data_IF_267619681044
#
_entry.id   IF_267619681044
#
_cell.length_a   1.000
_cell.length_b   1.000
_cell.length_c   1.000
_cell.angle_alpha   90.00
_cell.angle_beta   90.00
_cell.angle_gamma   90.00
#
_symmetry.space_group_name_H-M   'P 1'
#
loop_
_entity.id
_entity.type
_entity.pdbx_description
1 polymer ?
#
# COMPACT_ATOMS: atom_id res chain seq x y z
N UNK A 1 22.33 -1.01 -8.25
CA UNK A 1 21.99 -0.71 -7.58
C UNK A 1 21.19 -0.74 -7.44
N UNK A 2 20.81 -0.85 -6.79
CA UNK A 2 19.90 -1.58 -6.43
C UNK A 2 19.11 -0.55 -6.59
N UNK A 3 18.07 -0.59 -6.70
CA UNK A 3 17.37 -0.45 -7.41
C UNK A 3 15.94 -0.30 -6.78
N UNK A 4 15.53 -0.99 -5.62
CA UNK A 4 14.73 -1.04 -5.06
C UNK A 4 14.31 0.51 -4.36
N UNK A 5 13.31 0.55 -4.01
CA UNK A 5 12.63 1.68 -3.13
C UNK A 5 12.30 1.55 -2.45
N UNK A 6 12.78 1.82 -0.68
CA UNK A 6 12.23 1.53 0.64
C UNK A 6 11.86 2.82 0.66
N UNK A 7 10.17 2.71 1.16
CA UNK A 7 9.74 4.42 1.74
C UNK A 7 9.14 3.22 3.36
N UNK A 8 9.07 4.61 3.76
CA UNK A 8 8.69 4.90 5.36
C UNK A 8 7.13 4.69 5.58
N UNK A 9 6.17 4.25 6.45
CA UNK A 9 4.99 4.82 6.56
C UNK A 9 4.46 5.54 6.27
N UNK A 10 4.47 6.63 5.84
CA UNK A 10 4.48 8.06 5.57
C UNK A 10 4.14 8.14 3.92
N UNK A 11 5.26 7.73 3.53
CA UNK A 11 5.57 8.20 1.84
C UNK A 11 4.61 6.67 1.33
N UNK A 12 5.04 5.38 2.30
CA UNK A 12 4.01 4.55 1.55
C UNK A 12 2.49 4.73 1.62
N UNK A 13 2.05 5.35 2.52
CA UNK A 13 0.83 5.56 2.52
C UNK A 13 0.08 6.98 1.49
N UNK A 14 1.04 7.84 1.39
CA UNK A 14 0.65 8.92 0.31
C UNK A 14 0.72 8.01 -0.75
N UNK A 15 1.62 6.78 -1.40
CA UNK A 15 1.63 6.27 -2.37
C UNK A 15 0.24 5.78 -2.54
N UNK A 16 -0.35 5.13 -1.37
CA UNK A 16 -1.85 4.66 -1.56
C UNK A 16 -2.35 5.39 -1.53
N UNK A 17 -2.59 6.45 -1.77
CA UNK A 17 -3.36 7.61 -1.28
C UNK A 17 -4.43 7.31 0.47
N UNK A 18 -3.67 6.90 0.98
CA UNK A 18 -4.57 6.54 2.48
C UNK A 18 -3.76 7.49 3.39
N UNK A 19 -3.91 7.43 4.62
CA UNK A 19 -3.43 7.97 5.82
C UNK A 19 -2.69 6.98 6.33
N UNK A 20 -1.59 7.42 7.02
CA UNK A 20 -0.55 6.40 7.54
C UNK A 20 -1.16 5.65 8.55
N UNK A 21 -1.83 6.38 9.22
CA UNK A 21 -2.37 5.81 10.69
C UNK A 21 -3.17 4.20 10.03
N UNK A 22 -3.60 4.67 8.95
CA UNK A 22 -4.57 3.42 8.45
C UNK A 22 -3.33 2.19 8.03
N UNK A 23 -2.64 2.96 7.40
CA UNK A 23 -0.75 1.25 7.40
C UNK A 23 -0.83 0.80 8.77
N UNK A 24 -0.83 1.41 9.79
CA UNK A 24 -0.40 0.84 10.93
C UNK A 24 -1.43 0.44 11.47
N UNK A 25 -2.86 0.49 11.79
CA UNK A 25 -3.53 -0.50 11.95
C UNK A 25 -4.07 -1.85 10.97
N UNK A 26 -3.42 -1.35 9.55
CA UNK A 26 -3.35 -2.76 8.82
C UNK A 26 -2.38 -3.50 9.38
N UNK A 27 -0.95 -2.99 9.96
CA UNK A 27 0.06 -3.96 10.67
C UNK A 27 -0.77 -5.01 11.56
N UNK A 28 -1.28 -3.81 12.19
CA UNK A 28 -1.94 -5.21 13.93
C UNK A 28 -2.72 -5.66 12.95
N UNK A 29 -3.44 -5.84 11.98
CA UNK A 29 -4.26 -6.79 11.98
C UNK A 29 -3.72 -7.28 10.88
N UNK A 30 -2.65 -7.36 10.51
CA UNK A 30 -1.84 -8.45 9.56
C UNK A 30 -2.39 -8.48 8.52
N UNK A 31 -2.80 -7.06 7.96
CA UNK A 31 -3.30 -6.98 6.62
C UNK A 31 -2.58 -6.15 5.71
N UNK A 32 -2.78 -5.94 4.41
CA UNK A 32 -2.45 -4.85 3.72
C UNK A 32 -1.26 -5.15 2.89
N UNK A 33 -0.26 -4.38 2.44
CA UNK A 33 1.15 -4.87 1.83
C UNK A 33 1.94 -4.93 2.67
N UNK A 34 2.97 -6.19 2.06
CA UNK A 34 3.93 -6.33 2.84
C UNK A 34 4.57 -5.02 3.34
N UNK A 35 5.62 -5.61 4.39
CA UNK A 35 6.63 -4.63 4.34
C UNK A 35 7.73 -5.22 5.51
N UNK A 36 8.60 -4.39 5.65
CA UNK A 36 9.83 -5.17 6.63
C UNK A 36 10.09 -4.60 7.88
N UNK A 37 10.66 -5.00 8.54
CA UNK A 37 10.68 -4.20 9.75
C UNK A 37 12.39 -4.27 9.91
N UNK A 38 12.72 -3.13 10.47
CA UNK A 38 14.58 -3.23 10.41
C UNK A 38 14.83 -2.19 11.68
N UNK A 39 15.09 -3.25 13.05
CA UNK A 39 15.30 -2.53 14.29
C UNK A 39 14.44 -1.77 14.64
N UNK A 40 13.76 -0.32 14.79
CA UNK A 40 12.68 -0.37 15.02
C UNK A 40 11.82 0.57 13.83
N UNK A 41 12.27 0.52 12.78
CA UNK A 41 12.16 1.28 11.46
C UNK A 41 11.09 0.13 10.46
N UNK A 42 10.08 0.44 10.04
CA UNK A 42 9.24 0.01 8.89
C UNK A 42 9.09 0.38 8.20
N UNK A 43 9.25 -0.38 6.64
CA UNK A 43 9.94 0.19 5.49
C UNK A 43 9.04 -0.78 4.76
N UNK A 44 8.33 -0.13 3.11
CA UNK A 44 7.93 -0.91 2.35
C UNK A 44 8.58 -1.04 0.98
N UNK A 45 8.65 -1.25 0.46
CA UNK A 45 9.31 -1.91 -0.89
C UNK A 45 8.02 -1.38 -1.37
N UNK A 46 9.13 -0.54 -2.60
CA UNK A 46 7.73 -0.13 -3.73
C UNK A 46 7.11 -0.88 -4.13
N UNK A 47 7.73 -2.34 -4.66
CA UNK A 47 7.24 -2.97 -5.83
C UNK A 47 6.12 -3.92 -4.80
N UNK A 48 6.13 -4.20 -3.64
CA UNK A 48 5.19 -4.53 -2.87
C UNK A 48 4.04 -3.88 -2.77
N UNK A 49 4.44 -1.66 -2.95
CA UNK A 49 3.03 -1.85 -3.03
C UNK A 49 2.54 -1.04 -4.07
N UNK A 50 2.89 -1.76 -5.35
CA UNK A 50 2.90 -1.21 -6.35
C UNK A 50 1.54 -2.60 -6.74
N UNK A 51 2.19 -3.61 -6.50
CA UNK A 51 1.35 -5.08 -6.58
C UNK A 51 0.35 -5.47 -5.98
N UNK A 52 0.43 -4.74 -4.64
CA UNK A 52 -1.39 -4.44 -4.04
C UNK A 52 -1.76 -2.98 -4.20
N UNK A 53 -1.44 -2.33 -4.83
CA UNK A 53 -2.39 -1.29 -5.14
C UNK A 53 -3.09 -1.82 -6.57
N UNK A 54 -2.14 -3.13 -7.66
CA UNK A 54 -2.45 -3.46 -8.63
C UNK A 54 -3.78 -4.35 -8.22
N UNK A 55 -3.50 -4.84 -7.48
CA UNK A 55 -4.48 -6.05 -6.89
C UNK A 55 -5.83 -5.54 -6.46
N UNK A 56 -5.87 -4.63 -5.72
CA UNK A 56 -6.79 -3.91 -5.51
C UNK A 56 -8.00 -2.85 -6.98
N UNK A 57 -7.05 -2.64 -7.33
CA UNK A 57 -7.48 -1.86 -8.77
C UNK A 57 -8.31 -2.66 -9.33
N UNK A 58 -7.45 -4.34 -10.10
CA UNK A 58 -8.29 -4.69 -10.37
C UNK A 58 -9.63 -5.12 -9.79
N UNK A 59 -9.97 -5.70 -8.66
CA UNK A 59 -10.95 -5.61 -8.25
C UNK A 59 -11.88 -4.51 -8.49
N UNK A 60 -11.38 -3.29 -8.07
CA UNK A 60 -12.38 -2.13 -8.65
C UNK A 60 -12.77 -2.26 -9.97
N UNK A 61 -11.75 -2.40 -10.87
CA UNK A 61 -11.87 -2.48 -12.46
C UNK A 61 -13.39 -3.47 -12.32
N UNK A 62 -13.74 -4.06 -11.48
CA UNK A 62 -14.73 -5.14 -12.23
C UNK A 62 -15.84 -4.57 -11.54
N UNK A 63 -15.60 -3.79 -10.10
CA UNK A 63 -17.21 -3.28 -10.27
C UNK A 63 -17.44 -1.40 -10.95
N UNK A 64 -16.25 -1.15 -11.74
CA UNK A 64 -15.74 0.13 -11.85
C UNK A 64 -16.96 0.77 -12.82
N UNK A 65 -17.76 -0.04 -13.54
CA UNK A 65 -18.72 0.00 -14.42
C UNK A 65 -20.02 0.82 -13.65
N UNK A 66 -19.73 0.49 -12.32
CA UNK A 66 -21.00 1.24 -11.80
C UNK A 66 -20.22 2.40 -10.85
N UNK A 67 -19.37 2.38 -10.79
CA UNK A 67 -19.14 3.61 -9.94
C UNK A 67 -18.61 4.37 -10.29
N UNK A 68 -18.71 4.38 -11.23
CA UNK A 68 -18.29 5.61 -10.83
C UNK A 68 -18.36 5.88 -10.45
N UNK A 69 -17.98 6.65 -10.28
CA UNK A 69 -18.26 6.85 -9.51
C UNK A 69 -17.63 7.02 -8.92
N UNK A 70 -17.62 7.11 -8.99
CA UNK A 70 -17.32 7.19 -7.96
C UNK A 70 -17.36 7.77 -7.06
N UNK A 71 -16.96 7.95 -7.20
CA UNK A 71 -16.71 8.04 -6.95
C UNK A 71 -16.65 8.20 -6.14
#
# INVERSE_FOLDING_TARGET
MINKQKLNTEEAAAYLGIRPNTLEVWRTKKKGPKYSKIGSRVLYDLNDLETYFISQSIHTIDTAPQLRAGK
#
